data_IF_869918861999
#
_entry.id   IF_869918861999
#
_cell.length_a   1.000
_cell.length_b   1.000
_cell.length_c   1.000
_cell.angle_alpha   90.00
_cell.angle_beta   90.00
_cell.angle_gamma   90.00
#
_symmetry.space_group_name_H-M   'P 1'
#
loop_
_entity.id
_entity.type
_entity.pdbx_description
1 polymer ?
#
# COMPACT_ATOMS: atom_id res chain seq x y z
N UNK A 1 -3.13 22.85 -4.45
CA UNK A 1 -4.21 22.76 -5.64
C UNK A 1 -3.80 21.28 -6.46
N UNK A 2 -5.45 20.48 -6.39
CA UNK A 2 -5.37 19.18 -6.67
C UNK A 2 -5.51 19.31 -8.50
N UNK A 3 -5.27 19.05 -9.59
CA UNK A 3 -4.89 19.05 -10.70
C UNK A 3 -5.65 17.50 -11.39
N UNK A 4 -6.93 17.81 -12.34
CA UNK A 4 -7.09 16.58 -13.02
C UNK A 4 -7.84 16.93 -14.11
N UNK A 5 -8.21 16.04 -14.87
CA UNK A 5 -8.89 15.93 -16.33
C UNK A 5 -9.93 15.45 -15.87
N UNK A 6 -10.67 14.58 -15.21
CA UNK A 6 -12.01 13.82 -14.65
C UNK A 6 -12.98 15.18 -14.02
N UNK A 7 -13.67 15.34 -15.21
CA UNK A 7 -15.04 16.40 -14.74
C UNK A 7 -16.45 16.02 -14.85
N UNK A 8 -16.14 14.73 -14.44
CA UNK A 8 -17.09 13.79 -14.06
C UNK A 8 -17.55 13.88 -12.76
N UNK A 9 -16.51 13.80 -11.72
CA UNK A 9 -16.37 13.65 -10.56
C UNK A 9 -16.24 15.05 -9.43
N UNK A 10 -17.44 14.55 -8.82
CA UNK A 10 -17.01 16.01 -7.23
C UNK A 10 -16.11 16.28 -7.02
N UNK A 11 -15.55 17.40 -6.06
CA UNK A 11 -14.24 17.48 -5.38
C UNK A 11 -14.01 16.67 -4.09
N UNK A 12 -15.39 16.51 -3.74
CA UNK A 12 -15.58 15.39 -2.59
C UNK A 12 -14.25 13.99 -3.09
N UNK A 13 -15.05 13.65 -4.15
CA UNK A 13 -14.29 12.32 -5.11
C UNK A 13 -13.13 12.48 -5.44
N UNK A 14 -12.69 13.68 -5.96
CA UNK A 14 -11.40 13.59 -6.39
C UNK A 14 -10.59 14.04 -4.97
N UNK A 15 -11.00 14.61 -4.27
CA UNK A 15 -9.93 14.40 -2.75
C UNK A 15 -9.86 13.09 -2.23
N UNK A 16 -11.26 12.24 -2.07
CA UNK A 16 -10.77 10.81 -1.76
C UNK A 16 -10.25 9.80 -2.72
N UNK A 17 -10.39 10.19 -4.36
CA UNK A 17 -9.50 9.23 -5.18
C UNK A 17 -8.21 9.70 -4.73
N UNK A 18 -7.43 10.91 -4.58
CA UNK A 18 -5.98 11.55 -4.34
C UNK A 18 -5.69 11.36 -2.70
N UNK A 19 -6.73 10.99 -2.01
CA UNK A 19 -6.00 10.18 -0.49
C UNK A 19 -5.91 8.83 -1.10
N UNK A 20 -6.65 7.75 -1.55
CA UNK A 20 -6.62 6.61 -1.72
C UNK A 20 -4.79 6.45 -2.49
N UNK A 21 -4.75 7.21 -3.99
CA UNK A 21 -3.64 7.37 -4.51
C UNK A 21 -2.36 7.54 -3.11
N UNK A 22 -2.70 8.30 -2.47
CA UNK A 22 -1.43 8.64 -2.01
C UNK A 22 -1.08 7.37 -0.60
N UNK A 23 -2.30 6.66 -0.56
CA UNK A 23 -1.98 5.52 0.62
C UNK A 23 -1.48 4.47 -0.36
N UNK A 24 -1.94 4.20 -1.37
CA UNK A 24 -1.14 3.27 -2.24
C UNK A 24 -0.09 3.67 -2.64
N UNK A 25 0.80 4.68 -2.81
CA UNK A 25 1.92 4.83 -2.80
C UNK A 25 3.01 5.03 -1.63
N UNK A 26 2.15 5.22 0.01
CA UNK A 26 2.70 4.89 0.55
C UNK A 26 3.04 3.41 1.07
N UNK A 27 2.16 2.56 0.66
CA UNK A 27 1.71 1.16 1.24
C UNK A 27 2.99 0.30 -0.05
N UNK A 28 3.34 0.92 -1.50
CA UNK A 28 4.27 0.20 -1.85
C UNK A 28 5.50 0.26 -1.77
N UNK A 29 5.77 1.84 -1.17
CA UNK A 29 6.86 2.45 -0.47
C UNK A 29 7.33 1.43 0.45
N UNK A 30 6.41 1.31 1.62
CA UNK A 30 6.45 0.69 2.80
C UNK A 30 7.01 -1.31 2.04
N UNK A 31 6.44 -1.50 1.49
CA UNK A 31 6.46 -2.58 0.88
C UNK A 31 8.23 -3.07 0.17
N UNK A 32 7.98 -1.98 -0.79
CA UNK A 32 9.32 -1.99 -1.42
C UNK A 32 10.82 -2.04 -0.45
N UNK A 33 10.55 -1.25 0.87
CA UNK A 33 11.51 -1.19 1.86
C UNK A 33 11.37 -2.35 2.39
N UNK A 34 10.77 -2.89 3.05
CA UNK A 34 10.42 -3.95 4.03
C UNK A 34 10.00 -5.70 3.65
N UNK A 35 9.73 -5.70 2.41
CA UNK A 35 9.57 -7.07 1.42
C UNK A 35 10.80 -7.44 0.58
N UNK A 36 11.62 -6.29 0.38
CA UNK A 36 12.49 -6.44 -0.64
C UNK A 36 12.49 -6.24 -2.36
N UNK A 37 11.25 -5.48 -2.00
CA UNK A 37 10.43 -5.67 -3.62
C UNK A 37 11.26 -4.88 -4.25
N UNK A 38 12.23 -4.60 -4.04
CA UNK A 38 13.66 -3.39 -5.29
C UNK A 38 13.23 -3.98 -6.75
N UNK A 39 12.76 -2.81 -7.58
CA UNK A 39 12.67 -3.69 -8.89
C UNK A 39 14.45 -4.29 -9.62
N UNK A 40 14.78 -5.32 -9.19
CA UNK A 40 15.84 -6.18 -10.45
C UNK A 40 15.43 -5.41 -11.60
N UNK A 41 15.65 -4.77 -12.48
CA UNK A 41 15.96 -4.51 -14.09
C UNK A 41 15.03 -5.82 -14.26
N UNK A 42 13.69 -5.43 -14.66
CA UNK A 42 12.40 -6.71 -15.22
C UNK A 42 12.64 -6.39 -16.32
N UNK A 43 13.31 -6.97 -16.94
CA UNK A 43 13.73 -6.94 -18.57
C UNK A 43 12.72 -8.10 -19.20
N UNK A 44 12.36 -8.58 -18.88
CA UNK A 44 11.59 -9.99 -19.47
C UNK A 44 10.00 -9.88 -18.37
N UNK A 45 8.89 -9.75 -19.65
CA UNK A 45 7.73 -9.77 -19.62
C UNK A 45 7.16 -10.36 -18.45
N UNK A 46 7.08 -11.49 -18.29
CA UNK A 46 6.80 -12.31 -17.21
C UNK A 46 7.23 -12.34 -15.51
N UNK A 47 8.19 -11.63 -15.31
CA UNK A 47 8.65 -11.05 -14.49
C UNK A 47 7.86 -9.84 -13.87
N UNK A 48 7.67 -9.14 -14.86
CA UNK A 48 6.78 -8.03 -14.77
C UNK A 48 5.30 -8.17 -14.41
N UNK A 49 4.97 -8.74 -14.81
CA UNK A 49 3.19 -9.26 -14.56
C UNK A 49 3.25 -9.84 -13.28
N UNK A 50 4.21 -10.84 -12.69
CA UNK A 50 4.72 -11.65 -11.73
C UNK A 50 4.61 -10.77 -10.33
N UNK A 51 5.55 -9.29 -10.71
CA UNK A 51 5.79 -8.48 -9.96
C UNK A 51 4.62 -7.53 -9.86
N UNK A 52 3.72 -7.18 -10.48
CA UNK A 52 2.22 -6.17 -10.71
C UNK A 52 1.53 -7.16 -9.63
N UNK A 53 1.15 -8.46 -10.26
CA UNK A 53 0.12 -9.45 -9.06
C UNK A 53 0.45 -9.32 -7.44
N UNK A 54 2.16 -9.42 -7.34
CA UNK A 54 2.56 -9.87 -6.09
C UNK A 54 2.28 -8.32 -5.15
N UNK A 55 2.53 -7.17 -5.92
CA UNK A 55 2.51 -5.93 -5.49
C UNK A 55 0.89 -5.52 -4.79
N UNK A 56 -0.10 -5.61 -6.17
CA UNK A 56 -1.13 -5.61 -5.92
C UNK A 56 -2.42 -6.57 -4.47
N UNK A 57 -1.32 -7.97 -4.72
CA UNK A 57 -1.86 -8.65 -3.46
C UNK A 57 -1.80 -8.24 -1.81
N UNK A 58 -0.18 -7.85 -2.10
CA UNK A 58 1.00 -7.46 -0.53
C UNK A 58 -0.32 -5.67 -0.35
N UNK A 59 -0.79 -5.28 -1.38
CA UNK A 59 -1.42 -3.67 -1.38
C UNK A 59 -2.37 -4.00 -0.50
N UNK A 60 -3.43 -5.45 -1.31
CA UNK A 60 -4.67 -5.89 -0.50
C UNK A 60 -4.80 -5.94 1.11
N UNK A 61 -3.68 -7.02 1.71
CA UNK A 61 -3.30 -7.55 2.52
C UNK A 61 -3.26 -5.97 3.70
N UNK A 62 -2.19 -5.41 3.41
CA UNK A 62 -1.70 -4.35 3.48
C UNK A 62 -3.20 -3.18 4.10
N UNK A 63 -3.81 -3.08 3.09
CA UNK A 63 -5.08 -2.13 3.17
C UNK A 63 -6.44 -2.76 4.55
N UNK A 64 -6.86 -4.06 4.22
CA UNK A 64 -6.96 -4.85 4.52
C UNK A 64 -7.18 -4.43 6.51
N UNK A 65 -5.63 -4.99 6.90
CA UNK A 65 -5.18 -4.87 7.96
C UNK A 65 -5.29 -3.22 8.26
N UNK A 66 -4.74 -2.31 7.75
CA UNK A 66 -5.11 -1.34 8.27
C UNK A 66 -6.71 -0.44 8.21
N UNK A 67 -7.32 -0.94 7.46
CA UNK A 67 -8.92 -0.86 7.57
C UNK A 67 -9.60 -1.58 8.61
N UNK A 68 -9.20 -2.88 9.22
CA UNK A 68 -9.55 -3.27 10.03
C UNK A 68 -9.23 -3.20 11.31
N UNK A 69 -8.05 -2.34 11.87
CA UNK A 69 -7.63 -1.71 12.73
C UNK A 69 -8.31 -0.28 13.05
N UNK A 70 -8.39 0.54 11.92
CA UNK A 70 -9.11 1.67 11.89
C UNK A 70 -10.54 1.51 12.05
N UNK A 71 -11.47 0.59 11.92
CA UNK A 71 -12.79 0.16 12.66
C UNK A 71 -12.67 -0.05 14.03
N UNK A 72 -11.26 -0.69 14.45
CA UNK A 72 -11.63 -1.06 16.43
C UNK A 72 -10.86 0.39 16.92
N UNK A 73 -10.71 1.63 16.07
CA UNK A 73 -10.14 2.45 16.52
C UNK A 73 -8.30 2.66 16.47
N UNK A 74 -7.78 2.04 16.02
CA UNK A 74 -6.04 2.06 15.54
C UNK A 74 -6.03 2.82 14.48
N UNK A 75 -5.90 4.06 14.18
CA UNK A 75 -5.52 4.41 12.84
C UNK A 75 -3.36 4.48 13.10
N UNK A 76 -2.81 3.69 13.79
CA UNK A 76 -1.66 3.75 13.41
C UNK A 76 -1.03 2.76 12.10
N UNK A 77 -0.09 3.87 10.76
CA UNK A 77 0.27 3.47 9.88
C UNK A 77 1.43 2.21 10.10
N UNK A 78 1.36 1.17 9.38
CA UNK A 78 1.61 -0.22 8.93
C UNK A 78 2.95 -0.06 9.00
N UNK A 79 4.15 0.80 8.92
CA UNK A 79 5.51 0.98 9.96
C UNK A 79 5.44 0.74 11.09
N UNK A 80 4.09 1.40 12.20
CA UNK A 80 3.97 1.32 13.45
C UNK A 80 3.54 -0.11 14.08
N UNK A 81 2.73 -0.34 13.40
CA UNK A 81 2.17 -1.60 13.19
C UNK A 81 3.18 -2.56 13.13
N UNK A 82 3.99 -2.97 12.26
CA UNK A 82 4.64 -3.75 11.69
C UNK A 82 5.85 -3.94 12.56
N UNK A 83 6.23 -2.31 13.39
CA UNK A 83 7.46 -2.17 14.69
C UNK A 83 7.12 -3.05 15.72
N UNK A 84 5.27 -2.78 16.08
CA UNK A 84 5.12 -3.34 17.43
C UNK A 84 5.04 -5.00 17.18
N UNK A 85 5.13 -5.50 15.93
CA UNK A 85 4.93 -6.97 15.46
C UNK A 85 5.61 -7.60 15.72
N UNK A 86 7.33 -6.81 15.19
CA UNK A 86 8.37 -6.88 14.80
C UNK A 86 9.17 -7.98 16.22
N UNK A 87 8.40 -7.48 17.63
CA UNK A 87 8.52 -7.99 19.00
C UNK A 87 8.11 -9.61 18.99
N UNK A 88 7.35 -9.88 18.80
CA UNK A 88 6.14 -11.13 17.89
C UNK A 88 6.84 -11.91 16.97
N UNK A 89 8.01 -12.12 17.05
CA UNK A 89 8.54 -12.60 15.72
C UNK A 89 8.40 -14.50 16.36
N UNK A 90 8.19 -15.12 15.91
CA UNK A 90 8.01 -16.77 16.51
C UNK A 90 9.32 -17.06 16.44
N UNK A 91 10.26 -17.55 17.36
CA UNK A 91 11.33 -17.97 17.08
C UNK A 91 10.94 -19.58 16.90
N UNK A 92 11.58 -19.96 15.56
CA UNK A 92 11.28 -21.22 15.30
C UNK A 92 12.99 -21.57 14.98
#
# INVERSE_FOLDING_TARGET
MLRTDRVDLSDKEIWETYNMLRQIEYAFKSMKSSLGLRPNFHQIEGRVDTHMFISVLAYHLLHIIEYRLGQKGDHRSWSTIRNVLKTHERLT
#
